data_IF_576352964978
#
_entry.id   IF_576352964978
#
_cell.length_a   1.000
_cell.length_b   1.000
_cell.length_c   1.000
_cell.angle_alpha   90.00
_cell.angle_beta   90.00
_cell.angle_gamma   90.00
#
_symmetry.space_group_name_H-M   'P 1'
#
loop_
_entity.id
_entity.type
_entity.pdbx_description
1 polymer ?
#
# COMPACT_ATOMS: atom_id res chain seq x y z
N UNK A 1 13.53 18.24 -9.21
CA UNK A 1 13.27 16.94 -9.20
C UNK A 1 13.96 15.56 -9.92
N UNK A 2 13.81 14.61 -8.61
CA UNK A 2 14.61 13.75 -9.22
C UNK A 2 14.12 12.32 -9.51
N UNK A 3 14.09 11.72 -10.84
CA UNK A 3 13.84 10.89 -11.07
C UNK A 3 14.19 9.99 -12.31
N UNK A 4 14.30 8.62 -12.39
CA UNK A 4 15.05 7.82 -13.22
C UNK A 4 14.06 7.11 -14.44
N UNK A 5 12.45 7.76 -14.65
CA UNK A 5 11.70 6.84 -15.34
C UNK A 5 11.29 8.39 -16.29
N UNK A 6 12.01 7.92 -17.84
CA UNK A 6 11.24 8.86 -18.74
C UNK A 6 10.16 9.02 -19.49
N UNK A 7 9.25 7.95 -18.83
CA UNK A 7 8.21 8.20 -19.17
C UNK A 7 7.20 9.07 -18.73
N UNK A 8 7.18 9.47 -17.81
CA UNK A 8 6.36 10.08 -16.81
C UNK A 8 6.51 11.81 -17.37
N UNK A 9 4.91 12.63 -17.37
CA UNK A 9 5.28 13.94 -17.42
C UNK A 9 6.09 14.70 -16.48
N UNK A 10 6.27 13.66 -15.28
CA UNK A 10 7.52 15.02 -13.73
C UNK A 10 8.87 15.15 -14.93
N UNK A 11 9.11 14.15 -15.94
CA UNK A 11 10.03 14.18 -16.61
C UNK A 11 10.36 14.83 -17.55
N UNK A 12 9.50 15.62 -18.06
CA UNK A 12 9.59 17.00 -19.12
C UNK A 12 10.36 17.88 -18.98
N UNK A 13 10.78 18.72 -19.49
CA UNK A 13 11.91 19.42 -19.63
C UNK A 13 11.08 21.03 -18.99
N UNK A 14 10.23 20.99 -18.97
CA UNK A 14 9.00 22.44 -18.83
C UNK A 14 8.74 21.90 -17.28
N UNK A 15 8.17 20.76 -16.82
CA UNK A 15 7.87 20.41 -15.53
C UNK A 15 8.57 21.09 -14.35
N UNK A 16 9.98 20.91 -14.34
CA UNK A 16 10.99 21.23 -13.08
C UNK A 16 11.45 22.16 -13.60
N UNK A 17 12.00 23.23 -12.60
CA UNK A 17 13.37 24.07 -12.42
C UNK A 17 14.44 23.11 -13.40
N UNK A 18 14.71 22.26 -12.43
CA UNK A 18 16.02 21.16 -12.48
C UNK A 18 15.19 19.93 -12.54
N UNK A 19 15.85 18.87 -13.07
CA UNK A 19 15.66 17.45 -13.41
C UNK A 19 16.90 17.05 -13.29
N UNK A 20 17.35 15.68 -12.36
CA UNK A 20 18.09 14.82 -12.23
C UNK A 20 17.43 13.74 -12.60
N UNK A 21 18.00 12.91 -13.69
CA UNK A 21 18.46 11.34 -14.06
C UNK A 21 18.99 10.41 -13.43
N UNK A 22 18.62 10.33 -12.04
CA UNK A 22 19.75 9.72 -11.20
C UNK A 22 18.77 8.98 -10.64
N UNK A 23 19.07 7.33 -10.18
CA UNK A 23 18.65 6.51 -9.55
C UNK A 23 17.99 7.26 -8.28
N UNK A 24 17.11 6.63 -7.52
CA UNK A 24 16.28 7.00 -6.21
C UNK A 24 17.07 6.14 -5.25
N UNK A 25 18.13 6.63 -4.84
CA UNK A 25 18.94 5.84 -3.84
C UNK A 25 19.74 6.72 -2.59
N UNK A 26 19.99 6.48 -1.59
CA UNK A 26 20.46 7.21 -1.12
C UNK A 26 21.94 8.08 -1.42
N UNK A 27 22.66 7.40 -1.99
CA UNK A 27 23.91 7.76 -2.37
C UNK A 27 23.86 9.14 -3.18
N UNK A 28 23.08 8.85 -4.76
CA UNK A 28 22.09 10.04 -5.60
C UNK A 28 21.94 11.07 -5.15
N UNK A 29 20.83 10.56 -4.27
CA UNK A 29 20.05 11.85 -3.69
C UNK A 29 21.11 12.86 -2.61
N UNK A 30 21.65 12.17 -1.55
CA UNK A 30 22.71 12.81 -1.05
C UNK A 30 23.66 14.05 -1.52
N UNK A 31 24.45 13.16 -2.78
CA UNK A 31 24.93 14.11 -3.93
C UNK A 31 24.23 14.84 -4.17
N UNK A 32 23.21 15.34 -4.72
CA UNK A 32 22.34 16.06 -4.82
C UNK A 32 21.78 17.26 -3.99
N UNK A 33 21.08 16.40 -2.98
CA UNK A 33 21.36 17.06 -1.87
C UNK A 33 22.12 18.07 -1.21
N UNK A 34 23.57 17.23 -1.87
CA UNK A 34 24.60 18.66 -1.40
C UNK A 34 24.87 19.56 -1.89
N UNK A 35 24.59 19.41 -3.35
CA UNK A 35 24.72 20.50 -4.73
C UNK A 35 23.49 21.33 -4.81
N UNK A 36 22.13 20.95 -4.31
CA UNK A 36 21.28 22.13 -4.56
C UNK A 36 20.81 22.91 -3.06
N UNK A 37 20.80 21.90 -1.99
CA UNK A 37 20.77 22.02 -0.87
C UNK A 37 19.21 23.11 -0.27
N UNK A 38 18.86 21.71 -0.63
CA UNK A 38 17.18 22.29 -0.17
C UNK A 38 16.84 22.36 0.70
N UNK A 39 15.60 23.11 1.24
CA UNK A 39 14.86 23.19 2.91
C UNK A 39 14.58 22.60 3.04
N UNK A 40 13.87 21.53 2.31
CA UNK A 40 12.93 20.22 2.55
C UNK A 40 12.87 19.45 1.31
N UNK A 41 11.70 17.85 1.42
CA UNK A 41 12.05 17.26 0.05
C UNK A 41 10.54 17.01 0.78
N UNK A 42 9.69 16.62 -0.59
CA UNK A 42 8.72 15.87 -1.11
C UNK A 42 8.69 14.47 -1.48
N UNK A 43 8.23 13.37 -0.91
CA UNK A 43 8.54 11.79 -1.42
C UNK A 43 7.34 11.19 -1.90
N UNK A 44 5.79 11.69 -1.30
CA UNK A 44 4.97 10.96 -1.99
C UNK A 44 4.86 10.85 -2.93
N UNK A 45 4.66 11.92 -3.87
CA UNK A 45 4.28 11.21 -5.37
C UNK A 45 5.53 10.77 -6.45
N UNK A 46 6.63 9.98 -5.55
CA UNK A 46 7.49 8.85 -6.23
C UNK A 46 7.34 7.49 -6.31
N UNK A 47 5.56 7.09 -5.86
CA UNK A 47 5.50 5.81 -5.37
C UNK A 47 6.64 5.53 -4.55
N UNK A 48 6.21 3.73 -4.69
CA UNK A 48 7.56 3.30 -3.66
C UNK A 48 8.64 3.21 -3.42
N UNK A 49 9.12 3.89 -4.21
CA UNK A 49 10.93 3.72 -4.87
C UNK A 49 11.46 5.08 -3.50
N UNK A 50 10.40 6.17 -4.05
CA UNK A 50 10.60 8.10 -3.75
C UNK A 50 9.72 7.70 -1.91
N UNK A 51 8.77 6.85 -1.34
CA UNK A 51 8.41 6.46 -0.42
C UNK A 51 9.68 6.36 1.05
N UNK A 52 10.56 4.81 -0.01
CA UNK A 52 11.60 3.96 0.91
C UNK A 52 12.78 5.06 1.13
N UNK A 53 13.14 6.37 0.57
CA UNK A 53 14.46 7.63 1.33
C UNK A 53 13.22 8.30 2.40
N UNK A 54 12.28 8.08 3.00
CA UNK A 54 11.48 9.09 3.66
C UNK A 54 12.48 8.69 5.30
N UNK A 55 12.75 7.45 5.54
CA UNK A 55 13.83 7.39 6.72
C UNK A 55 14.72 7.69 6.25
N UNK A 56 15.41 7.99 5.37
CA UNK A 56 16.76 8.52 5.20
C UNK A 56 16.96 9.82 5.09
N UNK A 57 15.85 10.70 3.96
CA UNK A 57 16.08 12.25 4.30
C UNK A 57 15.80 12.81 6.09
N UNK A 58 14.56 11.94 7.39
CA UNK A 58 14.58 11.58 8.22
C UNK A 58 15.85 11.54 9.20
N UNK A 59 16.78 10.77 8.75
CA UNK A 59 18.13 10.48 9.22
C UNK A 59 19.26 11.26 9.30
N UNK A 60 19.38 12.05 7.72
CA UNK A 60 20.30 13.11 7.56
C UNK A 60 19.62 14.50 7.62
N UNK A 61 18.22 14.53 8.70
CA UNK A 61 17.76 15.66 8.86
C UNK A 61 17.35 17.19 7.95
N UNK A 62 16.92 16.53 6.93
CA UNK A 62 16.45 17.11 5.93
C UNK A 62 14.53 17.00 6.04
N UNK A 63 13.89 17.93 5.70
CA UNK A 63 12.48 17.53 6.46
C UNK A 63 11.73 17.62 5.29
N UNK A 64 10.79 16.85 5.70
CA UNK A 64 9.87 15.70 4.86
C UNK A 64 8.16 17.05 4.62
N UNK A 65 7.95 17.44 3.60
CA UNK A 65 6.40 18.29 3.36
C UNK A 65 5.90 16.91 3.39
N UNK A 66 4.26 17.38 3.63
CA UNK A 66 3.90 16.60 3.69
C UNK A 66 3.76 15.42 4.70
N UNK A 67 3.47 14.23 4.76
CA UNK A 67 3.19 13.13 5.84
C UNK A 67 5.06 12.95 6.47
N UNK A 68 5.20 12.80 7.43
CA UNK A 68 6.49 12.55 8.08
C UNK A 68 6.92 11.41 8.26
N UNK A 69 7.80 10.98 8.09
CA UNK A 69 8.39 9.82 7.70
C UNK A 69 7.99 8.43 8.67
N UNK A 70 7.88 8.88 10.08
CA UNK A 70 7.53 7.96 10.85
C UNK A 70 6.00 7.81 10.90
N UNK A 71 5.17 8.23 10.79
CA UNK A 71 3.47 8.20 10.04
C UNK A 71 3.84 7.30 8.88
N UNK A 72 4.60 7.36 7.68
CA UNK A 72 5.16 6.86 6.52
C UNK A 72 5.07 4.85 6.64
N UNK A 73 6.17 5.35 8.03
CA UNK A 73 6.59 3.80 8.14
C UNK A 73 5.07 3.12 8.99
N UNK A 74 4.69 4.12 10.03
CA UNK A 74 3.33 3.12 10.44
C UNK A 74 1.84 2.99 9.57
N UNK A 75 2.19 3.37 8.49
CA UNK A 75 1.43 2.90 7.31
C UNK A 75 1.76 1.58 6.10
N UNK A 76 3.00 1.58 6.01
CA UNK A 76 4.40 0.82 5.44
C UNK A 76 4.09 -0.35 6.33
N UNK A 77 4.83 -0.21 7.81
CA UNK A 77 4.45 -1.45 8.69
C UNK A 77 3.05 -2.12 8.51
N UNK A 78 2.83 -3.73 8.81
CA UNK A 78 2.00 -4.34 8.84
C UNK A 78 1.75 -4.11 10.41
N UNK A 79 2.39 -4.36 11.17
CA UNK A 79 1.67 -4.42 12.84
C UNK A 79 1.18 -3.52 13.18
N UNK A 80 2.39 -1.88 13.15
CA UNK A 80 2.31 -0.72 13.26
C UNK A 80 0.69 0.01 12.80
N UNK A 81 0.85 -0.49 11.55
CA UNK A 81 -0.61 -0.33 10.80
C UNK A 81 -1.63 -0.90 11.54
N UNK A 82 -1.93 -2.36 11.64
CA UNK A 82 -3.13 -2.93 12.42
C UNK A 82 -3.43 -2.22 13.52
N UNK A 83 -1.64 -1.91 14.85
CA UNK A 83 -2.03 -1.06 16.00
C UNK A 83 -2.94 -0.05 15.83
N UNK A 84 -2.88 0.64 14.46
CA UNK A 84 -3.27 2.57 14.19
C UNK A 84 -4.87 2.23 14.10
N UNK A 85 -4.85 0.84 13.41
CA UNK A 85 -6.41 0.61 12.99
C UNK A 85 -7.73 0.03 14.37
N UNK A 86 -6.80 -0.80 14.77
CA UNK A 86 -7.17 -1.01 16.28
C UNK A 86 -7.51 0.18 17.23
N UNK A 87 -6.31 1.35 17.33
CA UNK A 87 -6.65 2.66 17.81
C UNK A 87 -7.39 3.48 17.84
N UNK A 88 -7.60 2.86 16.28
CA UNK A 88 -9.24 3.90 15.53
C UNK A 88 -10.39 3.29 15.77
N UNK A 89 -10.34 2.22 16.22
CA UNK A 89 -11.74 1.47 15.97
C UNK A 89 -12.08 1.59 14.43
N UNK A 90 -11.20 0.72 13.67
CA UNK A 90 -11.45 1.15 11.80
C UNK A 90 -11.21 -0.58 12.08
N UNK A 91 -12.58 -1.23 11.52
CA UNK A 91 -12.48 -2.53 11.38
C UNK A 91 -11.29 -3.16 10.24
N UNK A 92 -10.66 -3.86 10.22
CA UNK A 92 -9.76 -4.44 8.90
C UNK A 92 -9.99 -6.05 8.51
N UNK A 93 -9.43 -6.24 7.79
CA UNK A 93 -9.85 -7.75 7.56
C UNK A 93 -8.87 -8.68 8.54
N UNK A 94 -9.01 -9.90 9.17
CA UNK A 94 -8.53 -10.73 9.59
C UNK A 94 -7.21 -11.47 9.21
N UNK A 95 -5.84 -11.40 9.54
CA UNK A 95 -4.97 -12.10 8.85
C UNK A 95 -4.00 -13.04 9.75
N UNK A 96 -3.76 -13.83 9.08
CA UNK A 96 -2.32 -14.61 9.78
C UNK A 96 -1.21 -14.96 8.88
N UNK A 97 0.49 -14.51 9.25
CA UNK A 97 1.40 -15.37 8.71
C UNK A 97 1.77 -16.44 9.10
N UNK A 98 1.83 -17.46 8.21
CA UNK A 98 1.67 -18.81 8.47
C UNK A 98 3.23 -19.09 7.20
N UNK A 99 4.01 -20.05 8.26
CA UNK A 99 5.16 -20.71 7.39
C UNK A 99 5.32 -22.03 6.45
N UNK A 100 4.27 -23.05 6.87
CA UNK A 100 3.50 -24.34 6.62
C UNK A 100 2.15 -24.21 6.46
N UNK A 101 1.98 -25.64 5.62
CA UNK A 101 0.49 -26.38 5.63
C UNK A 101 -0.31 -26.22 6.51
N UNK A 102 0.17 -26.87 7.92
CA UNK A 102 -0.73 -27.26 9.47
C UNK A 102 -0.72 -25.46 9.82
N UNK A 103 0.12 -24.67 9.72
CA UNK A 103 -0.62 -23.21 10.11
C UNK A 103 -1.44 -22.61 9.21
N UNK A 104 -1.42 -22.97 7.80
CA UNK A 104 -2.01 -22.13 6.95
C UNK A 104 -3.57 -22.91 7.12
N UNK A 105 -3.79 -24.58 7.35
CA UNK A 105 -5.30 -24.82 7.61
C UNK A 105 -5.49 -24.37 9.32
N UNK A 106 -4.80 -24.33 10.22
CA UNK A 106 -5.18 -23.64 11.37
C UNK A 106 -5.80 -22.88 11.22
N UNK A 107 -4.81 -21.46 10.67
CA UNK A 107 -5.26 -20.33 10.15
C UNK A 107 -6.52 -19.84 9.56
N UNK A 108 -6.85 -20.79 8.27
CA UNK A 108 -7.98 -20.81 7.70
C UNK A 108 -9.16 -21.55 8.61
N UNK A 109 -8.99 -22.08 9.43
CA UNK A 109 -10.32 -22.57 10.28
C UNK A 109 -10.54 -20.99 11.27
N UNK A 110 -9.61 -21.04 11.76
CA UNK A 110 -9.66 -19.32 13.08
C UNK A 110 -10.64 -18.14 11.62
N UNK A 111 -10.01 -17.76 11.03
CA UNK A 111 -10.10 -17.04 9.51
C UNK A 111 -11.43 -17.47 9.16
N UNK A 112 -11.79 -17.96 9.31
CA UNK A 112 -12.99 -18.69 8.47
C UNK A 112 -12.76 -18.51 7.00
N UNK A 113 -13.39 -19.50 6.17
CA UNK A 113 -13.46 -19.07 4.61
C UNK A 113 -14.53 -18.19 4.01
N UNK A 114 -14.13 -17.47 2.92
CA UNK A 114 -13.09 -17.95 1.49
C UNK A 114 -11.98 -16.86 2.51
N UNK A 115 -10.58 -17.36 2.17
CA UNK A 115 -9.72 -16.41 2.69
C UNK A 115 -8.52 -16.44 1.30
N UNK A 116 -7.89 -15.04 1.49
CA UNK A 116 -6.84 -14.62 0.41
C UNK A 116 -5.62 -15.21 0.92
N UNK A 117 -4.82 -15.51 0.06
CA UNK A 117 -2.96 -16.02 0.20
C UNK A 117 -2.62 -15.38 -0.72
N UNK A 118 -1.75 -14.82 -0.01
CA UNK A 118 -0.44 -14.31 -0.93
C UNK A 118 0.62 -14.47 -0.21
N UNK A 119 2.07 -14.76 -0.76
CA UNK A 119 3.53 -14.66 -0.91
C UNK A 119 3.93 -13.34 0.08
N UNK A 120 4.25 -13.18 1.13
CA UNK A 120 5.50 -12.25 1.90
C UNK A 120 6.03 -11.42 0.30
N UNK A 121 6.24 -11.57 -0.75
CA UNK A 121 7.67 -11.14 -1.69
C UNK A 121 6.95 -11.22 -3.02
N UNK A 122 5.91 -10.74 -3.34
CA UNK A 122 5.61 -10.61 -4.61
C UNK A 122 5.19 -9.29 -5.03
N UNK A 123 5.27 -8.75 -5.74
CA UNK A 123 5.22 -7.42 -6.78
C UNK A 123 3.91 -7.58 -7.57
N UNK A 124 3.45 -7.08 -7.22
CA UNK A 124 2.19 -6.77 -8.57
C UNK A 124 0.75 -7.84 -8.43
N UNK A 125 0.81 -8.31 -7.40
CA UNK A 125 -0.46 -9.33 -7.08
C UNK A 125 -0.25 -10.61 -8.05
N UNK A 126 0.82 -11.02 -8.41
CA UNK A 126 1.36 -12.30 -9.19
C UNK A 126 1.35 -13.41 -7.85
N UNK A 127 0.57 -14.64 -8.06
CA UNK A 127 0.29 -15.68 -7.37
C UNK A 127 -0.79 -15.41 -5.67
N UNK A 128 -1.45 -14.23 -6.24
CA UNK A 128 -2.51 -14.54 -5.17
C UNK A 128 -3.78 -15.38 -5.57
N UNK A 129 -4.46 -16.07 -4.14
CA UNK A 129 -5.22 -16.74 -4.95
C UNK A 129 -6.45 -16.81 -3.62
N UNK A 130 -7.60 -16.43 -4.38
CA UNK A 130 -8.74 -16.74 -3.45
C UNK A 130 -8.73 -18.15 -2.85
N UNK A 131 -8.74 -18.99 -1.21
CA UNK A 131 -9.15 -20.17 -1.49
C UNK A 131 -10.80 -20.42 -0.51
N UNK A 132 -11.52 -21.10 -1.15
CA UNK A 132 -12.79 -21.15 -0.96
C UNK A 132 -12.96 -22.71 -0.20
N UNK A 133 -11.29 -23.22 0.03
CA UNK A 133 -12.19 -24.28 0.73
C UNK A 133 -11.10 -25.27 0.76
N UNK A 134 -10.68 -25.89 2.38
CA UNK A 134 -9.21 -27.03 2.42
C UNK A 134 -8.27 -27.33 1.16
N UNK A 135 -8.93 -27.71 -0.01
CA UNK A 135 -8.35 -28.62 -0.80
C UNK A 135 -7.54 -27.53 -1.84
N UNK A 136 -8.12 -25.75 -1.89
CA UNK A 136 -7.37 -24.86 -2.59
C UNK A 136 -6.35 -24.79 -1.74
N UNK A 137 -6.26 -24.50 -0.61
CA UNK A 137 -5.16 -24.13 0.46
C UNK A 137 -3.80 -24.97 0.55
N UNK A 138 -4.25 -26.31 0.12
CA UNK A 138 -3.16 -27.50 0.14
C UNK A 138 -2.41 -27.71 -1.37
N UNK A 139 -3.47 -27.18 -2.27
CA UNK A 139 -3.20 -27.18 -3.74
C UNK A 139 -1.96 -25.67 -3.65
N UNK A 140 -2.23 -25.03 -3.31
CA UNK A 140 -1.23 -23.32 -3.34
C UNK A 140 0.07 -23.61 -2.46
N UNK A 141 -0.37 -24.25 -1.40
CA UNK A 141 1.01 -24.25 -0.19
C UNK A 141 1.49 -25.17 -0.97
N UNK A 142 1.49 -26.32 -1.83
CA UNK A 142 2.16 -27.19 -2.33
C UNK A 142 2.88 -26.41 -3.80
N UNK A 143 2.07 -25.94 -4.16
CA UNK A 143 2.72 -24.89 -5.59
C UNK A 143 4.22 -23.87 -4.70
N UNK A 144 3.73 -23.09 -3.80
CA UNK A 144 4.37 -22.19 -3.59
C UNK A 144 5.93 -23.46 -2.72
N UNK A 145 5.86 -24.14 -1.79
CA UNK A 145 6.95 -25.21 -1.44
C UNK A 145 7.73 -25.60 -2.54
N UNK A 146 7.25 -25.98 -3.71
CA UNK A 146 8.22 -26.05 -4.88
C UNK A 146 9.00 -25.33 -5.14
N UNK A 147 8.47 -23.69 -5.61
CA UNK A 147 8.66 -23.20 -6.33
C UNK A 147 9.58 -21.62 -5.16
N UNK A 148 9.18 -21.49 -3.90
CA UNK A 148 9.56 -20.51 -3.17
C UNK A 148 10.44 -21.14 -1.94
N UNK A 149 11.78 -20.65 -1.57
CA UNK A 149 12.32 -20.90 -0.25
C UNK A 149 11.63 -20.66 0.95
N UNK A 150 11.30 -21.92 1.49
CA UNK A 150 10.59 -21.79 3.25
C UNK A 150 10.86 -20.80 4.05
N UNK A 151 11.48 -19.97 3.80
CA UNK A 151 12.45 -18.67 4.53
C UNK A 151 11.07 -17.62 4.37
N UNK A 152 10.26 -17.60 3.24
CA UNK A 152 9.41 -17.09 3.18
C UNK A 152 7.69 -17.01 3.39
N UNK A 153 7.02 -16.30 4.16
CA UNK A 153 5.92 -16.68 4.85
C UNK A 153 5.02 -16.11 3.89
N UNK A 154 3.95 -17.03 3.97
CA UNK A 154 2.64 -16.90 3.49
C UNK A 154 1.64 -15.65 4.08
N UNK A 155 0.68 -14.95 3.71
CA UNK A 155 0.07 -14.21 3.99
C UNK A 155 -1.29 -14.84 3.84
N UNK A 156 -2.46 -15.42 4.92
CA UNK A 156 -3.62 -15.32 5.10
C UNK A 156 -4.42 -14.34 5.35
N UNK A 157 -5.52 -13.52 4.80
CA UNK A 157 -6.37 -12.60 4.67
C UNK A 157 -7.58 -12.83 4.81
N UNK A 158 -8.60 -12.98 5.85
CA UNK A 158 -10.11 -13.05 5.40
C UNK A 158 -10.38 -12.40 3.98
N UNK A 159 -10.98 -13.00 2.96
CA UNK A 159 -11.83 -12.45 1.84
C UNK A 159 -13.01 -11.81 2.34
N UNK A 160 -12.94 -10.66 2.14
CA UNK A 160 -14.07 -9.67 2.11
C UNK A 160 -14.56 -9.46 0.76
N UNK A 161 -16.10 -10.16 0.12
CA UNK A 161 -16.21 -9.60 -0.84
C UNK A 161 -17.52 -8.10 -0.55
N UNK A 162 -17.21 -7.19 -1.48
CA UNK A 162 -17.98 -6.14 -1.40
C UNK A 162 -17.50 -5.06 -2.67
N UNK A 163 -17.77 -3.69 -2.48
CA UNK A 163 -17.64 -2.79 -3.31
C UNK A 163 -15.93 -2.28 -2.67
N UNK A 164 -15.10 -2.24 -3.64
CA UNK A 164 -14.11 -1.68 -3.59
C UNK A 164 -14.35 -0.07 -3.46
N UNK A 165 -13.43 0.82 -2.88
CA UNK A 165 -13.82 2.24 -2.39
C UNK A 165 -11.92 3.16 -2.35
N UNK A 166 -11.75 4.29 -3.17
CA UNK A 166 -10.78 3.97 -2.97
C UNK A 166 -10.86 5.93 -2.47
N UNK A 167 -10.20 6.58 -1.59
CA UNK A 167 -10.14 7.67 -0.96
C UNK A 167 -8.68 8.39 -0.94
N UNK A 168 -8.73 9.94 -1.69
CA UNK A 168 -7.44 10.62 -1.42
C UNK A 168 -8.04 11.41 -0.27
N UNK A 169 -6.93 11.55 0.46
CA UNK A 169 -7.26 13.14 1.54
C UNK A 169 -6.44 13.73 2.11
N UNK A 170 -6.19 14.71 2.06
CA UNK A 170 -5.36 16.12 2.23
C UNK A 170 -5.50 16.56 3.66
N UNK A 171 -4.54 16.87 4.37
CA UNK A 171 -5.10 16.87 5.85
C UNK A 171 -3.60 18.21 6.40
N UNK A 172 -3.90 19.15 6.77
CA UNK A 172 -2.77 20.28 6.82
C UNK A 172 -2.48 20.67 8.94
N UNK A 173 -3.26 19.27 9.50
CA UNK A 173 -2.79 19.15 10.71
C UNK A 173 -3.88 19.46 11.66
N UNK A 174 -5.02 20.28 11.19
CA UNK A 174 -6.50 21.01 11.57
C UNK A 174 -7.28 20.42 10.98
N UNK A 175 -7.64 20.45 9.32
CA UNK A 175 -8.21 20.45 8.22
C UNK A 175 -8.01 19.28 7.37
N UNK A 176 -8.97 18.86 7.50
CA UNK A 176 -9.20 17.76 6.43
C UNK A 176 -10.23 17.83 4.92
N UNK A 177 -9.21 17.64 3.98
CA UNK A 177 -9.96 17.73 2.43
C UNK A 177 -10.18 16.32 2.14
N UNK A 178 -11.12 15.59 1.76
CA UNK A 178 -11.43 14.66 0.99
C UNK A 178 -12.35 15.39 -0.62
N UNK A 179 -11.95 14.70 -1.49
CA UNK A 179 -12.02 15.76 -2.98
C UNK A 179 -14.02 14.71 -3.25
N UNK A 180 -13.35 13.79 -2.54
CA UNK A 180 -14.83 12.57 -2.88
C UNK A 180 -14.37 11.09 -2.88
N UNK A 181 -14.90 10.46 -2.99
CA UNK A 181 -14.78 8.70 -3.06
C UNK A 181 -15.11 8.53 -4.07
N UNK A 182 -14.52 7.42 -4.54
CA UNK A 182 -14.30 6.70 -6.06
C UNK A 182 -14.49 4.95 -5.61
N UNK A 183 -15.35 4.68 -6.90
CA UNK A 183 -15.77 3.17 -6.65
C UNK A 183 -15.19 2.69 -7.61
N UNK A 184 -14.87 1.16 -7.52
CA UNK A 184 -14.09 0.24 -8.54
C UNK A 184 -15.52 -0.50 -8.74
N UNK A 185 -15.15 -0.77 -10.56
CA UNK A 185 -16.25 -1.36 -10.77
C UNK A 185 -16.37 -2.63 -11.09
N UNK A 186 -14.43 -3.00 -10.82
CA UNK A 186 -14.84 -4.53 -10.64
C UNK A 186 -14.73 -5.31 -9.13
N UNK A 187 -14.52 -6.30 -9.43
CA UNK A 187 -14.90 -7.57 -7.97
C UNK A 187 -13.92 -6.82 -7.16
N UNK A 188 -13.81 -7.02 -5.70
CA UNK A 188 -12.48 -6.99 -5.22
C UNK A 188 -11.70 -7.58 -5.05
N UNK A 189 -10.34 -7.51 -4.75
CA UNK A 189 -8.93 -8.17 -5.25
C UNK A 189 -8.72 -8.29 -6.96
N UNK A 190 -9.23 -7.49 -7.61
CA UNK A 190 -8.32 -7.15 -9.26
C UNK A 190 -7.68 -5.51 -8.07
N UNK A 191 -6.53 -6.20 -9.53
CA UNK A 191 -5.12 -4.84 -8.97
C UNK A 191 -6.01 -3.48 -9.46
N UNK A 192 -5.66 -2.21 -8.94
CA UNK A 192 -6.16 -1.08 -8.87
C UNK A 192 -5.55 -0.66 -10.29
N UNK A 193 -4.46 -1.03 -10.77
CA UNK A 193 -4.12 -0.87 -12.19
C UNK A 193 -4.60 -1.49 -13.12
N UNK A 194 -5.91 -2.14 -13.00
CA UNK A 194 -6.23 -2.90 -14.35
C UNK A 194 -7.52 -2.69 -13.77
N UNK A 195 -8.17 -2.07 -12.99
CA UNK A 195 -9.57 -1.53 -12.84
C UNK A 195 -9.89 -0.56 -12.76
N UNK A 196 -11.30 -0.33 -13.34
CA UNK A 196 -11.75 1.15 -13.41
C UNK A 196 -12.52 1.76 -12.52
N UNK A 197 -12.15 2.78 -12.13
CA UNK A 197 -12.76 3.68 -10.84
C UNK A 197 -13.26 4.81 -11.13
N UNK A 198 -14.62 4.65 -10.69
CA UNK A 198 -15.53 5.81 -11.01
C UNK A 198 -15.89 6.75 -9.89
N UNK A 199 -15.91 8.12 -10.24
CA UNK A 199 -15.70 9.56 -10.08
C UNK A 199 -17.16 10.23 -10.16
N UNK A 200 -17.67 11.00 -8.98
CA UNK A 200 -17.92 9.62 -7.65
C UNK A 200 -18.48 8.75 -7.71
N UNK A 201 -18.13 7.82 -6.39
CA UNK A 201 -19.27 6.89 -6.31
C UNK A 201 -20.62 6.83 -6.44
N UNK A 202 -20.75 5.80 -7.43
CA UNK A 202 -22.37 5.81 -7.64
C UNK A 202 -23.41 4.70 -6.85
N UNK A 203 -23.34 4.03 -6.00
CA UNK A 203 -23.55 2.69 -5.66
C UNK A 203 -23.80 2.91 -3.82
N UNK A 204 -22.60 3.84 -3.23
CA UNK A 204 -22.34 3.70 -1.83
C UNK A 204 -23.95 4.83 -1.79
N UNK A 205 -24.38 4.01 -0.53
CA UNK A 205 -25.05 4.95 0.26
C UNK A 205 -24.95 5.95 1.09
N UNK A 206 -25.77 7.04 1.40
CA UNK A 206 -24.85 7.87 2.23
C UNK A 206 -24.33 7.62 3.64
N UNK A 207 -24.81 6.58 3.79
CA UNK A 207 -24.58 6.16 5.37
C UNK A 207 -22.90 5.60 5.16
N UNK A 208 -22.51 4.81 4.08
CA UNK A 208 -21.39 4.13 3.65
C UNK A 208 -20.23 5.40 3.22
N UNK A 209 -20.92 6.59 2.78
CA UNK A 209 -20.11 7.38 2.36
C UNK A 209 -19.69 8.41 3.63
N UNK A 210 -20.97 8.32 4.99
CA UNK A 210 -20.10 9.16 6.01
C UNK A 210 -19.50 8.22 6.84
N UNK A 211 -19.19 6.63 6.61
CA UNK A 211 -18.96 5.91 7.70
C UNK A 211 -17.28 5.54 7.09
N UNK A 212 -17.19 6.13 5.48
CA UNK A 212 -15.56 6.31 5.33
C UNK A 212 -14.80 7.45 5.14
N UNK A 213 -15.92 8.24 5.46
CA UNK A 213 -15.32 9.98 5.84
C UNK A 213 -14.85 10.18 7.33
N UNK A 214 -15.68 9.30 8.02
CA UNK A 214 -14.69 9.09 9.33
C UNK A 214 -14.30 8.02 9.67
N UNK A 215 -14.06 7.05 8.89
CA UNK A 215 -12.11 6.43 9.13
C UNK A 215 -11.39 7.29 8.41
N UNK A 216 -11.77 8.01 7.58
CA UNK A 216 -10.67 8.81 6.39
C UNK A 216 -9.91 9.61 7.86
N UNK A 217 -10.95 11.00 8.63
CA UNK A 217 -10.27 11.63 9.51
C UNK A 217 -10.03 11.39 10.69
#
# INVERSE_FOLDING_TARGET
LVNNNPETVSTDFDTGDRLYFDPLNPESVDNIIATEKPDACVVQFGGQTAIKLAKHMDEIGLPILGTPADAIDEAEDRERFDELLERCNIPRAQGRTVFNLDEALAAAEEIGLPVLMRPSYVLGGQNMIVAYNQADIIEYMGVITEHVDMDHPVLLDKYIMGTECEVDAICDGENLLIPGIMEQVERTGVHSGDSICVYPAQHLTQAEIDTIVDYTG
#
